data_IF_630769805120
#
_entry.id   IF_630769805120
#
_cell.length_a   1.000
_cell.length_b   1.000
_cell.length_c   1.000
_cell.angle_alpha   90.00
_cell.angle_beta   90.00
_cell.angle_gamma   90.00
#
_symmetry.space_group_name_H-M   'P 1'
#
loop_
_entity.id
_entity.type
_entity.pdbx_description
1 polymer ?
#
# COMPACT_ATOMS: atom_id res chain seq x y z
N UNK A 1 3.14 24.32 8.50
CA UNK A 1 3.25 23.25 8.63
C UNK A 1 2.97 22.76 7.96
N UNK A 2 3.17 22.65 8.06
CA UNK A 2 3.40 21.36 7.55
C UNK A 2 2.62 20.63 7.04
N UNK A 3 1.76 20.89 7.20
CA UNK A 3 1.32 19.85 7.31
C UNK A 3 1.28 19.79 6.27
N UNK A 4 1.22 19.39 6.06
CA UNK A 4 0.81 18.67 5.11
C UNK A 4 1.23 17.44 5.01
N UNK A 5 1.67 16.86 5.08
CA UNK A 5 2.38 15.75 5.27
C UNK A 5 1.62 14.73 5.29
N UNK A 6 1.14 15.33 5.99
CA UNK A 6 0.55 14.37 6.50
C UNK A 6 -0.11 13.69 5.99
N UNK A 7 -0.84 13.45 5.08
CA UNK A 7 -1.81 12.73 4.12
C UNK A 7 -1.67 11.69 3.51
N UNK A 8 -0.37 11.24 3.24
CA UNK A 8 0.39 9.93 2.32
C UNK A 8 0.98 9.32 3.56
N UNK A 9 0.66 7.94 3.56
CA UNK A 9 1.48 6.97 4.04
C UNK A 9 2.39 6.87 3.42
N UNK A 10 3.69 6.42 4.14
CA UNK A 10 4.78 6.03 3.26
C UNK A 10 4.59 4.15 2.91
N UNK A 11 5.14 3.68 1.92
CA UNK A 11 5.02 2.17 1.65
C UNK A 11 5.00 1.74 2.67
N UNK A 12 6.19 2.06 3.50
CA UNK A 12 6.54 0.87 4.67
C UNK A 12 5.20 0.73 5.61
N UNK A 13 4.75 2.23 5.57
CA UNK A 13 3.49 2.08 6.64
C UNK A 13 2.27 1.07 5.85
N UNK A 14 2.38 1.05 4.67
CA UNK A 14 1.09 0.45 4.21
C UNK A 14 1.40 -0.99 4.44
N UNK A 15 2.75 -1.83 4.31
CA UNK A 15 3.20 -2.55 4.60
C UNK A 15 3.01 -3.35 5.28
N UNK A 16 3.15 -2.11 6.60
CA UNK A 16 2.73 -2.55 8.08
C UNK A 16 1.21 -2.90 8.44
N UNK A 17 0.34 -2.07 7.60
CA UNK A 17 -0.74 -2.31 7.63
C UNK A 17 -1.52 -3.42 7.01
N UNK A 18 -0.64 -4.20 5.35
CA UNK A 18 -0.95 -5.27 5.55
C UNK A 18 -0.52 -6.62 6.10
N UNK A 19 0.66 -6.33 6.62
CA UNK A 19 1.08 -7.15 7.67
C UNK A 19 -0.50 -7.67 8.94
N UNK A 20 -0.72 -6.48 9.67
CA UNK A 20 -1.27 -6.65 10.84
C UNK A 20 -2.79 -7.30 9.61
N UNK A 21 -3.44 -6.78 8.87
CA UNK A 21 -4.32 -7.66 8.30
C UNK A 21 -4.36 -8.88 8.53
N UNK A 22 -2.83 -9.29 7.37
CA UNK A 22 -2.80 -10.72 7.06
C UNK A 22 -2.76 -11.59 8.22
N UNK A 23 -2.73 -11.04 9.70
CA UNK A 23 -2.33 -11.40 11.05
C UNK A 23 -4.10 -11.85 11.28
N UNK A 24 -4.81 -10.61 11.65
CA UNK A 24 -5.93 -11.07 11.74
C UNK A 24 -6.85 -11.83 10.98
N UNK A 25 -6.55 -11.76 9.83
CA UNK A 25 -7.12 -13.00 8.64
C UNK A 25 -6.34 -14.36 9.89
N UNK A 26 -5.28 -14.95 9.46
CA UNK A 26 -5.04 -16.07 9.59
C UNK A 26 -5.78 -16.23 11.57
N UNK A 27 -5.95 -15.40 12.28
CA UNK A 27 -6.75 -15.44 13.46
C UNK A 27 -7.60 -16.31 13.20
N UNK A 28 -8.00 -17.53 13.76
CA UNK A 28 -9.39 -19.19 13.53
C UNK A 28 -10.46 -18.10 14.70
N UNK A 29 -9.67 -17.02 15.20
CA UNK A 29 -10.80 -16.71 15.79
C UNK A 29 -12.00 -15.22 15.48
N UNK A 30 -11.25 -14.92 14.43
CA UNK A 30 -11.77 -13.75 13.55
C UNK A 30 -13.10 -14.17 12.69
N UNK A 31 -14.21 -13.67 13.44
CA UNK A 31 -15.86 -13.79 12.54
C UNK A 31 -15.65 -13.58 11.04
N UNK A 32 -16.26 -14.74 10.50
CA UNK A 32 -16.46 -14.35 8.86
C UNK A 32 -16.78 -12.95 8.44
N UNK A 33 -17.55 -12.43 9.06
CA UNK A 33 -17.80 -11.31 8.38
C UNK A 33 -16.85 -9.59 8.76
N UNK A 34 -16.24 -10.29 9.80
CA UNK A 34 -14.60 -9.27 10.39
C UNK A 34 -13.66 -9.81 8.75
N UNK A 35 -13.73 -10.87 8.78
CA UNK A 35 -13.16 -11.33 7.88
C UNK A 35 -12.83 -10.70 6.71
N UNK A 36 -14.28 -10.83 5.70
CA UNK A 36 -14.43 -9.95 4.60
C UNK A 36 -14.20 -8.98 4.36
N UNK A 37 -14.44 -7.95 5.72
CA UNK A 37 -14.03 -6.60 5.68
C UNK A 37 -12.71 -6.35 6.16
N UNK A 38 -11.43 -7.19 6.70
CA UNK A 38 -10.26 -7.33 6.62
C UNK A 38 -9.86 -7.47 4.98
N UNK A 39 -10.28 -8.34 4.06
CA UNK A 39 -9.52 -9.08 2.93
C UNK A 39 -10.12 -7.37 2.20
N UNK A 40 -11.39 -7.10 2.23
CA UNK A 40 -11.50 -5.66 1.31
C UNK A 40 -10.66 -4.60 1.84
N UNK A 41 -10.50 -4.32 3.02
CA UNK A 41 -9.11 -3.42 3.52
C UNK A 41 -8.08 -3.73 2.50
N UNK A 42 -7.90 -4.76 2.68
CA UNK A 42 -6.28 -5.46 2.16
C UNK A 42 -6.13 -4.85 0.74
N UNK A 43 -7.67 -5.33 0.30
CA UNK A 43 -7.36 -5.42 -1.86
C UNK A 43 -7.14 -3.45 -1.71
N UNK A 44 -7.83 -2.70 -1.21
CA UNK A 44 -7.75 -1.26 -1.38
C UNK A 44 -6.46 -0.63 -0.89
N UNK A 45 -5.89 -1.20 0.15
CA UNK A 45 -4.42 -1.09 0.28
C UNK A 45 -3.66 -1.41 -0.37
N UNK A 46 -3.67 -2.60 -1.43
CA UNK A 46 -2.87 -3.37 -2.18
C UNK A 46 -2.89 -2.15 -3.65
N UNK A 47 -4.29 -1.73 -4.12
CA UNK A 47 -4.42 -1.04 -5.24
C UNK A 47 -3.70 0.29 -4.98
N UNK A 48 -3.78 1.13 -3.71
CA UNK A 48 -3.02 2.09 -3.47
C UNK A 48 -1.56 2.10 -3.62
N UNK A 49 -1.24 0.97 -3.18
CA UNK A 49 0.12 0.51 -3.23
C UNK A 49 0.57 0.16 -4.34
N UNK A 50 0.03 -0.41 -5.52
CA UNK A 50 -0.07 -0.54 -7.01
C UNK A 50 0.24 0.43 -7.72
N UNK A 51 -0.63 1.49 -7.56
CA UNK A 51 -0.67 3.29 -8.11
C UNK A 51 0.78 3.48 -7.55
N UNK A 52 1.27 3.74 -6.77
CA UNK A 52 2.47 4.39 -6.03
C UNK A 52 3.88 3.44 -6.71
N UNK A 53 3.45 2.49 -6.89
CA UNK A 53 4.93 1.88 -7.80
C UNK A 53 4.63 2.07 -9.16
N UNK A 54 3.28 2.12 -9.71
CA UNK A 54 3.74 2.26 -10.79
C UNK A 54 4.23 3.55 -11.30
N UNK A 55 4.13 4.59 -10.29
CA UNK A 55 4.64 6.46 -10.77
C UNK A 55 5.92 5.95 -10.62
N UNK A 56 6.34 5.24 -9.42
CA UNK A 56 7.55 5.18 -8.87
C UNK A 56 8.69 4.28 -10.52
N UNK A 57 8.25 3.48 -11.00
CA UNK A 57 8.59 2.82 -12.06
C UNK A 57 8.65 3.78 -13.14
N UNK A 58 7.67 4.35 -13.30
CA UNK A 58 7.53 5.60 -14.33
C UNK A 58 8.56 6.39 -14.66
N UNK A 59 8.85 7.55 -12.96
CA UNK A 59 9.80 7.94 -13.24
C UNK A 59 11.43 7.41 -12.95
N UNK A 60 11.64 6.61 -12.76
CA UNK A 60 12.49 5.89 -13.23
C UNK A 60 12.69 5.61 -14.80
N UNK A 61 11.92 5.05 -15.23
CA UNK A 61 11.85 4.92 -17.06
C UNK A 61 12.28 6.69 -17.53
N UNK A 62 11.82 7.58 -16.88
CA UNK A 62 11.93 8.88 -17.15
C UNK A 62 13.72 8.94 -17.27
N UNK A 63 13.84 9.23 -15.91
CA UNK A 63 15.45 9.08 -15.60
C UNK A 63 16.41 8.71 -16.46
N UNK A 64 16.19 7.34 -16.40
CA UNK A 64 17.12 6.04 -17.66
C UNK A 64 16.69 7.13 -18.76
N UNK A 65 15.84 7.49 -19.75
CA UNK A 65 15.53 8.13 -20.64
C UNK A 65 17.08 8.93 -20.92
N UNK A 66 16.78 9.83 -19.67
CA UNK A 66 17.81 11.63 -19.71
C UNK A 66 19.07 11.07 -20.04
N UNK A 67 19.55 10.12 -18.96
CA UNK A 67 20.93 9.15 -18.99
C UNK A 67 21.68 8.92 -20.21
N UNK A 68 20.08 8.04 -21.14
CA UNK A 68 20.53 7.97 -22.06
C UNK A 68 20.84 8.77 -23.43
N UNK A 69 20.41 10.12 -23.44
CA UNK A 69 20.86 10.85 -24.14
C UNK A 69 22.22 11.55 -24.06
#
# INVERSE_FOLDING_TARGET
MAEAKKEEKSIEDTFGELDLLARKLEDKETPLEESFRLYRQGMELLKDLNGRLDTVEKKMLQMLSLIHI
#
